data_IF_837394669349
#
_entry.id   IF_837394669349
#
_cell.length_a   1.000
_cell.length_b   1.000
_cell.length_c   1.000
_cell.angle_alpha   90.00
_cell.angle_beta   90.00
_cell.angle_gamma   90.00
#
_symmetry.space_group_name_H-M   'P 1'
#
loop_
_entity.id
_entity.type
_entity.pdbx_description
1 polymer ?
#
# COMPACT_ATOMS: atom_id res chain seq x y z
N UNK A 1 5.73 14.83 -7.53
CA UNK A 1 5.00 14.78 -6.32
C UNK A 1 5.31 13.12 -5.89
N UNK A 2 5.11 12.73 -4.90
CA UNK A 2 5.34 11.39 -4.41
C UNK A 2 4.16 11.22 -3.02
N UNK A 3 3.80 10.38 -3.42
CA UNK A 3 2.82 9.71 -2.71
C UNK A 3 3.40 8.58 -1.71
N UNK A 4 3.64 8.16 -0.68
CA UNK A 4 4.79 8.13 0.25
C UNK A 4 3.89 6.89 1.52
N UNK A 5 4.12 5.55 1.32
CA UNK A 5 3.30 5.16 2.33
C UNK A 5 4.25 4.25 2.91
N UNK A 6 4.38 3.59 4.62
CA UNK A 6 5.21 2.65 5.23
C UNK A 6 4.40 2.14 6.06
N UNK A 7 4.23 0.85 5.82
CA UNK A 7 3.35 -0.01 7.06
C UNK A 7 4.17 -0.08 8.54
N UNK A 8 5.35 0.66 9.03
CA UNK A 8 5.76 1.17 10.48
C UNK A 8 4.91 2.44 10.25
N UNK A 9 3.97 3.07 9.52
CA UNK A 9 3.90 4.36 9.89
C UNK A 9 4.39 5.57 9.50
N UNK A 10 3.72 6.95 8.96
CA UNK A 10 3.97 7.67 8.03
C UNK A 10 5.43 8.55 9.38
N UNK A 11 5.42 8.51 10.21
CA UNK A 11 6.13 9.30 11.07
C UNK A 11 7.76 8.37 10.52
N UNK A 12 7.59 7.29 10.25
CA UNK A 12 9.21 6.95 10.08
C UNK A 12 9.34 7.98 9.12
N UNK A 13 8.75 8.20 7.95
CA UNK A 13 8.96 9.25 6.80
C UNK A 13 9.34 10.31 7.11
N UNK A 14 8.46 11.21 7.78
CA UNK A 14 8.61 12.65 8.38
C UNK A 14 9.74 12.67 9.52
N UNK A 15 10.61 11.53 10.16
CA UNK A 15 12.22 11.46 10.93
C UNK A 15 13.09 11.37 9.65
N UNK A 16 12.91 10.87 8.72
CA UNK A 16 14.16 10.88 7.36
C UNK A 16 14.28 12.16 7.21
N UNK A 17 15.11 12.96 7.89
CA UNK A 17 15.73 14.40 7.88
C UNK A 17 16.56 14.31 6.11
N UNK A 18 17.38 13.44 5.60
CA UNK A 18 17.92 13.21 4.58
C UNK A 18 17.59 13.07 3.43
N UNK A 19 16.19 12.51 3.35
CA UNK A 19 15.12 11.93 2.52
C UNK A 19 14.20 13.43 2.05
N UNK A 20 14.05 14.23 3.10
CA UNK A 20 13.08 15.34 3.55
C UNK A 20 13.94 15.81 2.77
N UNK A 21 15.24 16.64 2.93
CA UNK A 21 16.07 17.62 2.50
C UNK A 21 16.22 17.34 1.00
N UNK A 22 16.87 16.01 0.81
CA UNK A 22 16.67 15.77 -1.03
C UNK A 22 15.35 16.01 -1.76
N UNK A 23 14.05 15.81 -0.90
CA UNK A 23 12.91 15.71 -1.93
C UNK A 23 12.48 17.40 -2.05
N UNK A 24 12.96 17.88 -1.07
CA UNK A 24 12.43 19.78 -0.85
C UNK A 24 13.49 20.07 -1.61
N UNK A 25 14.86 20.04 -1.96
CA UNK A 25 15.58 20.36 -3.13
C UNK A 25 15.36 20.21 -4.20
N UNK A 26 15.03 19.16 -4.50
CA UNK A 26 14.05 18.76 -6.30
C UNK A 26 13.15 19.37 -6.25
N UNK A 27 12.22 20.19 -5.67
CA UNK A 27 11.22 21.09 -5.48
C UNK A 27 9.95 20.03 -6.00
N UNK A 28 10.45 18.83 -5.00
CA UNK A 28 9.16 17.90 -4.93
C UNK A 28 8.19 17.79 -4.13
N UNK A 29 6.57 17.49 -4.58
CA UNK A 29 5.00 17.76 -3.34
C UNK A 29 5.65 16.49 -2.78
N UNK A 30 5.65 16.13 -1.38
CA UNK A 30 5.59 15.12 -0.98
C UNK A 30 4.15 14.48 0.05
N UNK A 31 3.54 14.08 -0.41
CA UNK A 31 2.19 13.41 0.90
C UNK A 31 2.62 12.09 1.19
N UNK A 32 2.86 11.99 2.78
CA UNK A 32 2.91 10.94 3.37
C UNK A 32 1.07 10.42 4.09
N UNK A 33 0.69 9.42 4.19
CA UNK A 33 -0.06 9.10 4.86
C UNK A 33 -0.24 7.67 5.40
N UNK A 34 -0.82 7.54 6.40
CA UNK A 34 -1.54 6.29 6.95
C UNK A 34 -2.62 5.99 6.64
N UNK A 35 -3.09 4.50 6.23
CA UNK A 35 -3.97 3.89 5.75
C UNK A 35 -4.55 3.28 6.90
N UNK A 36 -5.91 3.04 6.71
CA UNK A 36 -6.82 2.10 7.82
C UNK A 36 -6.18 0.71 8.18
N UNK A 37 -5.67 0.92 9.78
CA UNK A 37 -5.15 -0.15 10.51
C UNK A 37 -3.30 -0.01 10.57
N UNK A 38 -2.85 1.09 10.14
CA UNK A 38 -1.29 1.48 10.34
C UNK A 38 -1.19 2.55 11.02
N UNK A 39 -0.24 2.80 11.35
CA UNK A 39 0.50 4.52 11.91
C UNK A 39 -0.65 4.90 13.19
N UNK A 40 -1.16 6.41 13.19
CA UNK A 40 -1.93 6.15 14.43
C UNK A 40 -3.40 5.56 13.80
N UNK A 41 -3.61 4.79 12.78
CA UNK A 41 -5.01 4.04 12.71
C UNK A 41 -4.84 2.71 13.50
N UNK A 42 -3.58 2.67 13.71
CA UNK A 42 -3.51 1.08 13.87
C UNK A 42 -3.99 0.57 15.35
N UNK A 43 -4.32 -0.78 14.90
CA UNK A 43 -5.24 -1.71 16.13
C UNK A 43 -4.38 -1.76 17.34
N UNK A 44 -4.78 -1.50 18.34
CA UNK A 44 -4.43 -1.71 19.87
C UNK A 44 -3.50 -2.89 19.94
N UNK A 45 -1.84 -3.40 20.39
CA UNK A 45 -1.48 -4.49 20.23
C UNK A 45 -2.32 -5.58 21.08
N UNK A 46 -2.45 -4.97 22.19
CA UNK A 46 -3.86 -5.52 23.71
C UNK A 46 -5.13 -6.47 23.07
N UNK A 47 -5.45 -5.99 21.92
CA UNK A 47 -6.13 -6.29 21.17
C UNK A 47 -6.41 -7.68 20.22
N UNK A 48 -4.78 -6.97 19.34
CA UNK A 48 -4.53 -8.46 19.03
C UNK A 48 -3.65 -9.58 19.60
N UNK A 49 -4.15 -10.87 19.27
CA UNK A 49 -3.81 -12.52 20.11
C UNK A 49 -2.49 -12.77 19.35
N UNK A 50 -1.69 -12.79 19.91
CA UNK A 50 -0.11 -13.21 18.69
C UNK A 50 -0.41 -14.12 18.38
N UNK A 51 -0.99 -15.55 18.18
CA UNK A 51 -1.14 -16.68 18.02
C UNK A 51 -1.66 -16.56 16.35
N UNK A 52 -1.81 -15.70 16.21
CA UNK A 52 -2.51 -15.19 14.75
C UNK A 52 -1.23 -14.75 13.60
N UNK A 53 -0.60 -14.08 14.41
CA UNK A 53 1.65 -13.92 13.94
C UNK A 53 1.04 -12.64 12.64
N UNK A 54 -0.17 -11.87 12.98
CA UNK A 54 -0.30 -10.85 12.23
C UNK A 54 -0.88 -9.60 12.87
N UNK A 55 -0.34 -8.19 13.52
CA UNK A 55 -0.58 -7.75 14.06
C UNK A 55 -2.21 -6.49 13.85
N UNK A 56 -2.53 -7.06 12.30
CA UNK A 56 -4.02 -6.74 12.08
C UNK A 56 -4.91 -7.69 11.57
N UNK A 57 -5.07 -8.61 12.81
CA UNK A 57 -5.81 -9.77 12.17
C UNK A 57 -7.22 -9.89 12.97
N UNK A 58 -7.46 -8.79 13.75
CA UNK A 58 -8.51 -8.18 14.35
C UNK A 58 -9.50 -7.54 13.26
N UNK A 59 -8.37 -6.59 12.70
CA UNK A 59 -9.06 -5.43 11.73
C UNK A 59 -9.65 -6.29 10.35
N UNK A 60 -8.30 -7.32 9.69
CA UNK A 60 -8.65 -8.29 8.94
C UNK A 60 -9.92 -9.19 8.40
N UNK A 61 -10.42 -9.61 10.01
CA UNK A 61 -11.13 -10.24 10.11
C UNK A 61 -12.35 -10.06 9.91
N UNK A 62 -12.36 -8.68 10.71
CA UNK A 62 -13.69 -7.65 10.39
C UNK A 62 -14.23 -7.45 8.94
N UNK A 63 -13.20 -6.73 8.19
CA UNK A 63 -13.22 -6.40 7.08
C UNK A 63 -14.19 -7.72 6.00
N UNK A 64 -12.91 -8.88 6.73
CA UNK A 64 -13.46 -10.13 5.31
C UNK A 64 -15.21 -10.75 6.37
N UNK A 65 -15.78 -10.39 7.21
CA UNK A 65 -16.90 -10.68 7.63
C UNK A 65 -18.29 -9.87 7.04
N UNK A 66 -17.75 -8.40 6.72
CA UNK A 66 -18.58 -7.56 6.03
C UNK A 66 -18.56 -7.75 4.66
N UNK A 67 -17.81 -8.37 3.98
CA UNK A 67 -17.64 -8.69 2.97
C UNK A 67 -16.49 -7.93 1.61
N UNK A 68 -16.31 -6.98 2.76
CA UNK A 68 -14.88 -6.36 2.25
C UNK A 68 -13.70 -6.42 2.59
N UNK A 69 -12.72 -6.61 1.84
CA UNK A 69 -11.07 -6.83 1.54
C UNK A 69 -10.41 -5.82 2.57
N UNK A 70 -9.82 -6.34 3.50
CA UNK A 70 -8.75 -4.36 3.66
C UNK A 70 -7.92 -4.27 2.83
N UNK A 71 -7.54 -5.10 1.91
CA UNK A 71 -6.93 -4.67 0.78
C UNK A 71 -7.80 -4.04 -0.03
N UNK A 72 -8.91 -4.10 -0.43
CA UNK A 72 -9.92 -3.55 -1.44
C UNK A 72 -10.02 -2.18 -0.55
N UNK A 73 -10.61 -2.22 1.04
CA UNK A 73 -11.10 -0.96 1.26
C UNK A 73 -9.75 0.13 1.32
N UNK A 74 -8.13 -0.31 1.45
CA UNK A 74 -7.02 0.22 1.59
C UNK A 74 -6.84 1.16 0.01
N UNK A 75 -6.91 0.15 -1.35
CA UNK A 75 -7.43 0.37 -2.38
C UNK A 75 -8.17 1.81 -2.68
N UNK A 76 -8.83 1.47 -1.76
CA UNK A 76 -10.00 3.13 -1.31
C UNK A 76 -9.41 4.14 -0.92
N UNK A 77 -8.54 4.07 -0.28
CA UNK A 77 -7.71 4.91 1.00
C UNK A 77 -6.81 5.34 -0.30
N UNK A 78 -5.61 5.21 -0.98
CA UNK A 78 -5.13 5.47 -2.15
C UNK A 78 -6.13 6.14 -3.09
N UNK A 79 -7.15 5.49 -3.37
CA UNK A 79 -7.47 6.70 -4.23
C UNK A 79 -8.26 7.64 -4.09
N UNK A 80 -8.66 7.78 -2.59
CA UNK A 80 -8.91 9.25 -2.23
C UNK A 80 -7.69 9.87 -2.07
N UNK A 81 -6.41 9.99 -1.39
CA UNK A 81 -5.35 10.39 -1.51
C UNK A 81 -5.31 10.85 -3.16
N UNK A 82 -5.45 10.31 -3.42
CA UNK A 82 -5.09 10.65 -5.12
C UNK A 82 -6.09 11.71 -6.02
N UNK A 83 -7.10 11.51 -5.09
CA UNK A 83 -8.64 12.51 -5.18
C UNK A 83 -8.33 13.80 -4.85
N UNK A 84 -7.52 14.21 -3.70
CA UNK A 84 -7.37 14.58 -3.01
C UNK A 84 -6.28 15.62 -3.82
N UNK A 85 -5.57 15.05 -3.81
CA UNK A 85 -4.05 15.77 -4.41
C UNK A 85 -4.63 16.22 -6.30
N UNK A 86 -5.75 15.66 -6.61
CA UNK A 86 -5.95 15.72 -7.89
C UNK A 86 -7.13 17.39 -8.20
N UNK A 87 -7.99 17.28 -6.49
CA UNK A 87 -8.72 18.29 -6.64
C UNK A 87 -8.35 19.63 -6.19
N UNK A 88 -6.55 19.79 -5.74
CA UNK A 88 -6.26 21.37 -5.53
C UNK A 88 -5.57 21.47 -6.45
N UNK A 89 -6.17 22.99 -7.28
CA UNK A 89 -5.97 23.18 -7.93
C UNK A 89 -3.28 23.60 -8.19
N UNK A 90 -3.53 24.08 -6.74
CA UNK A 90 -1.73 23.97 -6.24
C UNK A 90 -0.77 22.51 -6.73
N UNK A 91 -1.20 21.14 -7.08
CA UNK A 91 -1.08 20.36 -7.51
C UNK A 91 -0.77 20.09 -9.07
N UNK A 92 -1.50 20.71 -9.44
CA UNK A 92 -1.89 21.08 -11.26
C UNK A 92 -0.82 20.62 -11.96
N UNK A 93 -0.96 19.72 -12.61
CA UNK A 93 0.22 19.09 -13.81
C UNK A 93 1.26 18.66 -12.84
N UNK A 94 1.44 18.07 -11.65
CA UNK A 94 2.43 17.35 -10.87
C UNK A 94 1.65 15.56 -11.77
N UNK A 95 3.11 14.74 -11.73
CA UNK A 95 2.30 13.82 -12.24
C UNK A 95 3.02 12.68 -10.72
N UNK A 96 1.74 11.52 -10.28
CA UNK A 96 1.68 11.33 -8.80
C UNK A 96 2.90 10.04 -9.63
N UNK A 97 3.90 9.95 -8.34
CA UNK A 97 4.21 8.51 -8.06
C UNK A 97 4.09 7.98 -6.73
N UNK A 98 3.98 6.79 -6.49
CA UNK A 98 3.63 6.16 -5.53
C UNK A 98 4.59 5.61 -5.07
N UNK A 99 5.08 5.19 -3.51
CA UNK A 99 6.22 4.83 -2.70
C UNK A 99 4.94 4.30 -1.67
N UNK A 100 5.23 2.23 -1.63
CA UNK A 100 4.96 1.87 -0.89
C UNK A 100 5.74 0.87 -0.73
N UNK A 101 5.68 0.24 1.03
CA UNK A 101 6.85 -0.79 1.41
C UNK A 101 5.66 -2.03 2.22
N UNK A 102 6.27 -3.12 2.14
CA UNK A 102 6.09 -4.26 3.03
C UNK A 102 4.74 -4.54 2.89
N UNK A 103 3.54 -4.75 3.21
CA UNK A 103 2.00 -5.17 3.83
C UNK A 103 1.34 -4.26 2.81
N UNK A 104 1.77 -2.89 2.40
CA UNK A 104 1.21 -1.94 1.30
C UNK A 104 1.25 -2.47 0.09
N UNK A 105 2.63 -3.61 -0.47
CA UNK A 105 2.96 -3.83 -2.02
C UNK A 105 1.58 -4.21 -2.66
N UNK A 106 0.98 -5.07 -2.16
CA UNK A 106 -0.40 -5.64 -3.20
C UNK A 106 -1.21 -4.54 -2.68
N UNK A 107 -1.51 -3.64 -1.97
CA UNK A 107 -2.35 -2.46 -2.18
C UNK A 107 -1.91 -1.76 -3.57
N UNK A 108 -0.51 -0.99 -3.17
CA UNK A 108 0.12 -0.45 -4.12
C UNK A 108 -0.09 -0.57 -5.71
N UNK A 109 0.02 -2.31 -5.66
CA UNK A 109 -0.35 -2.52 -7.36
C UNK A 109 -1.78 -2.62 -7.48
N UNK A 110 -2.54 -2.85 -6.63
CA UNK A 110 -4.36 -3.15 -7.18
C UNK A 110 -4.58 -1.08 -7.55
N UNK A 111 -4.01 -0.29 -6.74
CA UNK A 111 -4.35 0.87 -7.16
C UNK A 111 -3.65 1.53 -8.17
N UNK A 112 -2.07 0.94 -8.61
CA UNK A 112 -1.61 1.50 -9.88
C UNK A 112 -2.32 0.87 -11.28
N UNK A 113 -3.05 -0.29 -10.93
CA UNK A 113 -3.48 -0.88 -11.79
C UNK A 113 -5.27 -0.53 -12.35
N UNK A 114 -5.70 -0.20 -11.01
CA UNK A 114 -6.82 0.51 -10.88
C UNK A 114 -6.99 2.27 -11.43
N UNK A 115 -5.87 2.49 -11.09
CA UNK A 115 -5.86 4.47 -11.20
C UNK A 115 -4.87 4.71 -12.34
N UNK A 116 -5.22 5.17 -13.18
CA UNK A 116 -4.12 5.71 -14.37
C UNK A 116 -3.52 7.02 -14.04
N UNK A 117 -4.05 8.24 -13.18
CA UNK A 117 -3.13 8.92 -12.95
C UNK A 117 -1.82 8.93 -11.85
N UNK A 118 -1.58 7.70 -10.91
CA UNK A 118 -0.56 6.85 -10.93
C UNK A 118 0.12 6.32 -11.87
N UNK A 119 1.01 7.82 -12.00
CA UNK A 119 2.22 7.48 -13.09
C UNK A 119 3.12 6.55 -12.89
N UNK A 120 3.47 6.24 -11.46
CA UNK A 120 4.68 5.23 -11.93
C UNK A 120 4.24 4.72 -9.97
N UNK A 121 4.65 3.34 -9.99
CA UNK A 121 4.53 2.31 -8.36
C UNK A 121 5.72 2.01 -8.17
N UNK A 122 6.61 2.42 -7.60
CA UNK A 122 7.35 1.37 -6.68
C UNK A 122 6.98 1.02 -5.34
N UNK A 123 7.71 -0.54 -5.55
CA UNK A 123 7.61 -1.02 -3.83
C UNK A 123 8.39 -1.66 -3.54
N UNK A 124 8.63 -1.49 -2.24
CA UNK A 124 10.16 -2.61 -1.59
C UNK A 124 9.46 -3.60 -0.81
N UNK A 125 10.26 -4.10 -0.05
CA UNK A 125 10.18 -5.37 1.40
C UNK A 125 8.79 -5.86 0.94
N UNK A 126 8.16 -6.32 -0.20
CA UNK A 126 6.95 -6.48 -0.39
C UNK A 126 6.94 -8.07 -0.97
N UNK A 127 5.73 -8.66 -0.88
CA UNK A 127 5.36 -9.91 -1.66
C UNK A 127 5.25 -9.33 -3.23
N UNK A 128 5.62 -10.46 -3.87
CA UNK A 128 5.44 -9.80 -5.55
C UNK A 128 4.46 -11.04 -5.96
N UNK A 129 3.99 -12.20 -5.42
CA UNK A 129 2.61 -12.96 -5.89
C UNK A 129 1.81 -13.50 -4.60
N UNK A 130 0.91 -14.08 -4.65
CA UNK A 130 0.13 -14.27 -3.76
C UNK A 130 -0.07 -15.74 -3.70
N UNK A 131 0.77 -16.64 -4.98
CA UNK A 131 1.10 -17.59 -3.86
C UNK A 131 2.68 -17.98 -3.44
N UNK A 132 3.13 -16.73 -3.06
CA UNK A 132 4.25 -16.77 -2.15
C UNK A 132 3.43 -17.32 -0.60
N UNK A 133 2.44 -16.99 -0.51
CA UNK A 133 2.01 -17.32 0.52
C UNK A 133 1.22 -18.67 0.94
N UNK A 134 0.92 -18.91 -0.18
CA UNK A 134 0.86 -20.74 -0.20
C UNK A 134 1.92 -21.62 0.01
N UNK A 135 3.54 -20.94 -0.56
CA UNK A 135 4.63 -21.78 -0.65
C UNK A 135 5.50 -22.03 1.10
N UNK A 136 4.72 -20.30 1.60
CA UNK A 136 5.35 -20.18 2.46
C UNK A 136 4.18 -19.72 4.03
N UNK A 137 3.45 -20.68 4.13
CA UNK A 137 2.24 -21.01 4.91
C UNK A 137 2.64 -20.48 6.51
N UNK A 138 4.30 -20.20 6.99
CA UNK A 138 4.59 -19.61 7.94
C UNK A 138 4.68 -18.36 8.18
N UNK A 139 4.78 -17.53 7.22
CA UNK A 139 4.85 -16.32 7.07
C UNK A 139 3.89 -15.56 8.16
N UNK A 140 4.92 -14.04 8.38
CA UNK A 140 4.08 -13.30 9.18
C UNK A 140 2.86 -12.41 8.40
N UNK A 141 2.06 -11.81 9.29
CA UNK A 141 1.30 -10.35 8.47
C UNK A 141 0.60 -10.74 7.15
N UNK A 142 0.08 -11.90 6.72
CA UNK A 142 -0.62 -12.89 5.57
C UNK A 142 -1.93 -12.03 5.45
N UNK A 143 -2.26 -12.42 6.71
CA UNK A 143 -3.95 -11.91 6.63
C UNK A 143 -4.10 -10.78 6.27
N UNK A 144 -3.77 -9.75 6.38
CA UNK A 144 -3.25 -8.74 5.77
C UNK A 144 -3.72 -8.27 4.65
N UNK A 145 -3.12 -9.33 3.38
CA UNK A 145 -3.07 -9.26 2.38
C UNK A 145 -3.98 -9.76 1.48
N UNK A 146 -5.21 -10.60 2.84
CA UNK A 146 -5.97 -11.75 1.52
C UNK A 146 -6.83 -11.08 0.87
N UNK A 147 -7.25 -11.32 -0.15
CA UNK A 147 -8.79 -11.47 -0.89
C UNK A 147 -9.07 -12.36 -1.21
N UNK A 148 -10.47 -13.09 -0.87
CA UNK A 148 -10.89 -13.94 -1.10
C UNK A 148 -10.94 -15.04 -2.34
N UNK A 149 -10.43 -16.19 -2.97
CA UNK A 149 -10.43 -16.07 -4.15
C UNK A 149 -9.49 -15.62 -5.11
N UNK A 150 -8.75 -14.75 -4.91
CA UNK A 150 -7.96 -13.91 -5.66
C UNK A 150 -7.05 -14.86 -6.34
N UNK A 151 -6.70 -15.53 -6.45
CA UNK A 151 -5.90 -16.28 -7.27
C UNK A 151 -6.90 -17.14 -8.06
N UNK A 152 -8.42 -17.61 -8.05
CA UNK A 152 -9.09 -18.03 -9.26
C UNK A 152 -9.06 -16.92 -10.50
N UNK A 153 -8.37 -15.49 -10.18
CA UNK A 153 -8.97 -14.62 -11.07
C UNK A 153 -7.28 -13.84 -11.64
N UNK A 154 -6.36 -13.36 -10.69
CA UNK A 154 -5.26 -12.97 -10.96
C UNK A 154 -4.52 -13.20 -10.00
N UNK A 155 -2.93 -13.21 -10.13
CA UNK A 155 -1.69 -12.69 -9.66
C UNK A 155 -1.44 -11.54 -9.56
N UNK A 156 -0.26 -11.00 -8.31
CA UNK A 156 0.06 -9.65 -8.18
C UNK A 156 0.78 -9.00 -9.77
N UNK A 157 1.57 -10.08 -9.90
CA UNK A 157 2.44 -10.15 -11.38
C UNK A 157 1.36 -9.58 -12.47
N UNK A 158 0.54 -10.33 -12.84
CA UNK A 158 -0.76 -10.20 -13.72
C UNK A 158 -1.13 -8.38 -14.15
N UNK A 159 -1.67 -7.55 -12.67
CA UNK A 159 -2.08 -6.71 -12.81
C UNK A 159 -0.60 -5.80 -12.99
N UNK A 160 0.44 -6.01 -12.38
CA UNK A 160 1.41 -5.36 -12.99
C UNK A 160 1.76 -5.03 -14.02
N UNK A 161 1.83 -6.31 -14.77
CA UNK A 161 2.07 -6.16 -16.41
C UNK A 161 1.13 -5.54 -17.23
N UNK A 162 -0.30 -5.92 -16.62
CA UNK A 162 -1.85 -4.87 -17.59
C UNK A 162 -1.73 -3.34 -16.97
N UNK A 163 -1.02 -2.79 -15.90
CA UNK A 163 -1.06 -1.65 -15.58
C UNK A 163 -0.17 -0.75 -16.28
N UNK A 164 0.87 -0.97 -17.12
CA UNK A 164 2.04 -0.71 -18.32
C UNK A 164 3.06 -0.78 -17.98
N UNK A 165 3.95 -1.10 -19.13
CA UNK A 165 5.75 -1.33 -19.11
C UNK A 165 6.19 -0.23 -18.36
N UNK A 166 6.79 -0.23 -17.06
CA UNK A 166 7.72 0.70 -15.82
C UNK A 166 6.46 0.90 -15.53
N UNK A 167 5.24 0.99 -15.22
CA UNK A 167 4.48 1.63 -14.21
C UNK A 167 4.34 1.28 -12.55
N UNK A 168 4.21 -0.43 -12.20
CA UNK A 168 4.75 -1.08 -11.43
C UNK A 168 6.45 -1.48 -11.29
N UNK A 169 6.72 -1.12 -10.67
CA UNK A 169 8.53 -2.03 -10.65
C UNK A 169 8.46 -2.31 -8.56
N UNK A 170 8.86 -3.46 -8.67
CA UNK A 170 9.56 -3.94 -7.08
C UNK A 170 11.40 -3.83 -7.08
N UNK A 171 11.71 -3.10 -6.19
CA UNK A 171 12.89 -2.21 -6.11
C UNK A 171 13.96 -3.56 -5.59
N UNK A 172 13.56 -4.65 -4.72
CA UNK A 172 14.10 -5.81 -4.66
C UNK A 172 14.30 -7.08 -4.88
#
# INVERSE_FOLDING_TARGET
MVLCLNETGKEILLNDETRLNNLATQGDILVVADLRGYGETADPASLNDTKYWNNEYRNTMISLHIGKSIVGQRVTDIISLVDFVASDPRFSGHTIKLEANGTYGPVAVHAAYLDKRIARTEITRSVKSYREFLQNPMQREVYTNVIPGVLNYYDLKDLAEKSGKGRVAFLD
#
